data_IF_069919107665
#
_entry.id   IF_069919107665
#
_cell.length_a   1.000
_cell.length_b   1.000
_cell.length_c   1.000
_cell.angle_alpha   90.00
_cell.angle_beta   90.00
_cell.angle_gamma   90.00
#
_symmetry.space_group_name_H-M   'P 1'
#
loop_
_entity.id
_entity.type
_entity.pdbx_description
1 polymer ?
#
# COMPACT_ATOMS: atom_id res chain seq x y z
N UNK A 1 -0.65 -13.90 -32.90
CA UNK A 1 -1.79 -12.88 -31.92
C UNK A 1 -1.06 -13.11 -30.08
N UNK A 2 -0.38 -12.67 -29.85
CA UNK A 2 -0.45 -12.49 -28.27
C UNK A 2 -1.78 -12.93 -27.71
N UNK A 3 -2.32 -14.19 -26.94
CA UNK A 3 -3.70 -14.59 -26.18
C UNK A 3 -3.03 -13.56 -24.90
N UNK A 4 -4.03 -12.37 -24.82
CA UNK A 4 -4.14 -11.71 -23.25
C UNK A 4 -4.84 -12.75 -22.39
N UNK A 5 -3.98 -12.83 -21.36
CA UNK A 5 -4.75 -13.85 -20.43
C UNK A 5 -5.38 -12.57 -19.16
N UNK A 6 -6.49 -12.70 -18.48
CA UNK A 6 -6.90 -11.98 -17.45
C UNK A 6 -6.89 -12.72 -15.87
N UNK A 7 -5.98 -12.21 -15.19
CA UNK A 7 -5.99 -12.62 -13.58
C UNK A 7 -6.64 -11.90 -13.06
N UNK A 8 -7.64 -12.30 -12.24
CA UNK A 8 -8.28 -11.73 -11.00
C UNK A 8 -7.71 -11.80 -9.68
N UNK A 9 -7.31 -10.71 -9.33
CA UNK A 9 -6.79 -10.35 -7.74
C UNK A 9 -7.34 -10.05 -7.21
N UNK A 10 -7.27 -10.28 -6.04
CA UNK A 10 -8.38 -9.57 -4.73
C UNK A 10 -7.42 -9.29 -3.53
N UNK A 11 -8.15 -8.27 -2.58
CA UNK A 11 -7.51 -8.04 -1.48
C UNK A 11 -8.33 -9.29 -0.48
N UNK A 12 -7.22 -9.49 0.47
CA UNK A 12 -7.07 -10.73 1.66
C UNK A 12 -8.17 -10.46 2.51
N UNK A 13 -8.66 -9.05 2.78
CA UNK A 13 -9.28 -8.71 4.07
C UNK A 13 -9.43 -9.59 5.01
N UNK A 14 -10.19 -10.45 5.52
CA UNK A 14 -10.67 -11.05 6.39
C UNK A 14 -10.60 -12.40 6.26
N UNK A 15 -10.46 -12.30 4.82
CA UNK A 15 -10.89 -14.12 4.40
C UNK A 15 -9.69 -14.82 5.09
N UNK A 16 -10.62 -15.87 5.59
CA UNK A 16 -9.83 -17.27 6.05
C UNK A 16 -8.86 -17.93 5.14
N UNK A 17 -7.68 -18.71 5.33
CA UNK A 17 -7.21 -19.45 4.51
C UNK A 17 -7.83 -20.40 3.73
N UNK A 18 -9.15 -20.97 4.43
CA UNK A 18 -9.97 -22.07 3.33
C UNK A 18 -10.85 -20.65 2.60
N UNK A 19 -10.95 -19.70 2.98
CA UNK A 19 -11.65 -18.90 1.46
C UNK A 19 -10.92 -18.38 0.64
N UNK A 20 -9.02 -17.94 1.14
CA UNK A 20 -7.79 -17.99 0.45
C UNK A 20 -7.86 -19.24 -0.41
N UNK A 21 -7.82 -20.36 -0.40
CA UNK A 21 -8.05 -22.11 -0.93
C UNK A 21 -9.27 -21.91 -1.60
N UNK A 22 -10.19 -21.98 -1.55
CA UNK A 22 -11.59 -21.52 -2.47
C UNK A 22 -11.33 -20.89 -3.63
N UNK A 23 -10.94 -19.70 -3.07
CA UNK A 23 -10.54 -18.22 -4.26
C UNK A 23 -9.31 -19.17 -5.22
N UNK A 24 -8.51 -19.59 -4.73
CA UNK A 24 -7.35 -19.84 -5.37
C UNK A 24 -7.69 -21.41 -6.77
N UNK A 25 -8.51 -22.14 -6.25
CA UNK A 25 -9.51 -23.46 -6.76
C UNK A 25 -10.38 -22.59 -8.35
N UNK A 26 -11.12 -21.25 -8.05
CA UNK A 26 -11.57 -20.61 -8.54
C UNK A 26 -10.83 -19.94 -10.09
N UNK A 27 -9.34 -19.71 -9.59
CA UNK A 27 -8.15 -19.15 -10.68
C UNK A 27 -8.21 -17.65 -10.20
N UNK A 28 -8.72 -17.36 -9.02
CA UNK A 28 -8.58 -16.07 -8.43
C UNK A 28 -7.48 -15.84 -7.37
N UNK A 29 -6.68 -15.20 -7.60
CA UNK A 29 -5.64 -14.72 -6.96
C UNK A 29 -5.66 -14.10 -5.90
N UNK A 30 -4.96 -13.82 -4.44
CA UNK A 30 -5.57 -13.30 -3.35
C UNK A 30 -4.31 -12.71 -2.90
N UNK A 31 -4.52 -11.46 -2.17
CA UNK A 31 -3.11 -11.10 -1.98
C UNK A 31 -2.55 -11.33 -0.38
N UNK A 32 -1.33 -11.55 -0.25
CA UNK A 32 -0.82 -12.18 1.08
C UNK A 32 -1.30 -11.06 2.18
N UNK A 33 -1.14 -9.57 1.89
CA UNK A 33 -1.39 -8.73 2.91
C UNK A 33 -2.67 -8.12 3.14
N UNK A 34 -3.45 -7.55 3.91
CA UNK A 34 -4.66 -7.47 4.54
C UNK A 34 -5.41 -6.64 2.85
N UNK A 35 -4.64 -5.64 2.81
CA UNK A 35 -5.11 -4.42 1.75
C UNK A 35 -4.31 -4.06 0.75
N UNK A 36 -4.35 -3.60 -0.41
CA UNK A 36 -3.51 -3.12 -1.41
C UNK A 36 -2.89 -1.64 -0.45
N UNK A 37 -3.23 -0.92 0.28
CA UNK A 37 -2.85 0.09 1.23
C UNK A 37 -1.48 -0.39 2.07
N UNK A 38 -1.56 -1.85 2.18
CA UNK A 38 -0.50 -2.44 2.91
C UNK A 38 0.73 -2.05 1.87
N UNK A 39 0.47 -2.39 0.87
CA UNK A 39 2.05 -2.36 0.06
C UNK A 39 2.15 -0.97 -0.56
N UNK A 40 1.12 -0.14 -0.57
CA UNK A 40 1.12 1.51 -0.76
C UNK A 40 1.46 1.88 -0.40
N UNK A 41 1.57 1.81 1.23
CA UNK A 41 2.36 2.89 2.59
C UNK A 41 2.84 1.63 2.87
N UNK A 42 4.09 0.79 2.46
CA UNK A 42 4.69 0.59 3.22
C UNK A 42 5.85 1.80 3.19
N UNK A 43 7.00 1.28 4.54
CA UNK A 43 7.96 1.79 4.44
C UNK A 43 9.16 2.15 3.66
N UNK A 44 9.45 0.86 2.72
CA UNK A 44 9.94 1.06 1.43
C UNK A 44 9.05 2.41 0.19
N UNK A 45 8.30 2.39 0.29
CA UNK A 45 7.69 3.33 -0.24
C UNK A 45 7.58 4.37 -0.42
N UNK A 46 7.36 4.88 1.09
CA UNK A 46 7.45 6.11 1.68
C UNK A 46 9.39 7.07 2.04
N UNK A 47 9.86 5.85 1.89
CA UNK A 47 11.42 6.43 1.80
C UNK A 47 10.97 7.06 0.74
N UNK A 48 11.37 6.51 -0.81
CA UNK A 48 10.95 6.11 -1.97
C UNK A 48 10.89 7.79 -2.34
N UNK A 49 9.71 7.49 -1.94
CA UNK A 49 9.05 9.00 -2.11
C UNK A 49 9.62 10.11 -1.44
N UNK A 50 10.21 9.85 -0.38
CA UNK A 50 11.42 11.33 0.03
C UNK A 50 12.78 11.39 -0.44
N UNK A 51 13.08 10.24 -0.82
CA UNK A 51 14.03 10.28 -1.95
C UNK A 51 13.84 10.85 -3.19
N UNK A 52 12.56 10.97 -4.07
CA UNK A 52 12.42 11.20 -5.20
C UNK A 52 12.22 12.49 -5.50
N UNK A 53 12.10 13.59 -3.88
CA UNK A 53 11.95 14.90 -3.94
C UNK A 53 12.43 15.14 -3.65
N UNK A 54 13.95 14.58 -2.81
CA UNK A 54 15.32 15.50 -2.31
C UNK A 54 14.71 15.76 -0.90
N UNK A 55 13.71 14.77 0.09
CA UNK A 55 13.72 14.72 1.42
C UNK A 55 14.09 13.62 2.31
N UNK A 56 15.40 13.12 2.18
CA UNK A 56 15.58 11.86 3.13
C UNK A 56 15.67 12.03 4.77
N UNK A 57 16.03 13.66 4.44
CA UNK A 57 15.93 14.03 6.52
C UNK A 57 14.90 13.67 6.88
N UNK A 58 13.39 13.82 5.82
CA UNK A 58 12.51 13.83 6.56
C UNK A 58 11.94 12.42 6.60
N UNK A 59 12.56 11.45 6.57
CA UNK A 59 12.29 9.73 6.20
C UNK A 59 11.77 9.63 7.74
N UNK A 60 12.05 9.71 8.12
CA UNK A 60 12.08 9.40 10.13
C UNK A 60 10.63 10.35 10.54
N UNK A 61 10.25 11.05 9.85
CA UNK A 61 9.45 11.95 10.06
C UNK A 61 8.07 11.35 9.50
N UNK A 62 8.04 10.94 8.51
CA UNK A 62 7.31 10.17 7.82
C UNK A 62 6.77 8.93 8.75
N UNK A 63 8.01 8.72 8.79
CA UNK A 63 7.56 6.89 9.37
C UNK A 63 6.88 7.32 10.56
N UNK A 64 7.47 7.88 11.40
CA UNK A 64 6.72 8.00 12.71
C UNK A 64 5.16 8.86 12.83
N UNK A 65 4.84 9.35 11.41
CA UNK A 65 3.60 9.80 11.44
C UNK A 65 2.60 8.67 11.08
N UNK A 66 3.24 7.46 10.51
CA UNK A 66 2.39 6.37 9.53
C UNK A 66 2.27 5.67 10.91
N UNK A 67 3.32 5.37 11.52
CA UNK A 67 3.40 4.66 13.32
C UNK A 67 1.75 5.68 13.78
N UNK A 68 2.30 6.76 13.97
CA UNK A 68 1.18 7.49 14.79
C UNK A 68 -0.22 7.21 14.22
N UNK A 69 -0.47 7.25 13.06
CA UNK A 69 -1.92 6.94 12.25
C UNK A 69 -2.57 6.10 12.49
N UNK A 70 -1.28 4.23 12.67
CA UNK A 70 -1.81 3.15 12.84
C UNK A 70 -1.69 2.96 14.34
N UNK A 71 -1.44 3.81 14.98
CA UNK A 71 -1.89 3.35 16.45
C UNK A 71 -3.24 4.64 17.20
N UNK A 72 -3.53 5.40 16.18
CA UNK A 72 -4.30 6.24 16.58
C UNK A 72 -5.46 5.06 16.06
N UNK A 73 -5.64 4.65 14.80
CA UNK A 73 -6.74 3.74 14.10
C UNK A 73 -6.11 2.27 15.22
N UNK A 74 -5.46 1.81 15.75
CA UNK A 74 -5.99 0.66 16.63
C UNK A 74 -6.81 1.11 17.99
N UNK A 75 -6.37 2.58 18.85
CA UNK A 75 -7.10 2.99 19.94
C UNK A 75 -8.36 3.14 19.29
N UNK A 76 -8.67 2.75 17.91
CA UNK A 76 -10.31 2.81 17.43
C UNK A 76 -10.63 1.41 16.96
N UNK A 77 -10.13 0.68 17.87
CA UNK A 77 -10.58 -0.68 17.73
C UNK A 77 -10.65 -1.14 16.35
N UNK A 78 -9.68 -0.64 15.52
CA UNK A 78 -8.99 -1.68 14.40
C UNK A 78 -7.85 -2.45 14.41
N UNK A 79 -8.11 -3.38 13.38
CA UNK A 79 -7.09 -4.32 13.30
C UNK A 79 -5.48 -3.57 13.07
N UNK A 80 -4.37 -3.94 13.95
CA UNK A 80 -2.82 -3.30 13.74
C UNK A 80 -2.51 -3.20 12.08
N UNK A 81 -2.85 -4.41 11.07
CA UNK A 81 -2.57 -5.02 9.95
C UNK A 81 -3.78 -4.01 9.00
N UNK A 82 -4.73 -3.12 9.50
CA UNK A 82 -5.58 -2.57 8.79
C UNK A 82 -5.03 -0.88 8.55
N UNK A 83 -4.33 -0.78 7.50
CA UNK A 83 -3.75 0.40 6.88
C UNK A 83 -4.94 1.22 6.56
N UNK A 84 -5.50 0.32 5.72
CA UNK A 84 -6.97 0.99 5.16
C UNK A 84 -7.50 2.22 5.98
N UNK A 85 -7.54 1.82 6.90
CA UNK A 85 -8.66 2.34 8.19
C UNK A 85 -7.57 3.65 8.62
N UNK A 86 -6.15 3.86 8.29
CA UNK A 86 -5.15 4.55 8.86
C UNK A 86 -4.84 5.78 7.58
N UNK A 87 -5.07 5.07 6.36
CA UNK A 87 -4.62 5.47 5.12
C UNK A 87 -5.06 6.83 4.88
N UNK A 88 -6.17 7.51 5.47
CA UNK A 88 -6.46 8.79 5.18
C UNK A 88 -5.60 9.74 6.05
N UNK A 89 -5.12 9.98 7.28
CA UNK A 89 -4.43 10.46 8.17
C UNK A 89 -2.87 10.25 7.98
N UNK A 90 -2.55 9.24 7.16
CA UNK A 90 -0.89 8.91 6.83
C UNK A 90 -1.06 9.98 5.21
N UNK A 91 -2.27 10.28 4.53
CA UNK A 91 -1.94 11.06 3.51
C UNK A 91 -1.64 12.02 3.70
N UNK A 92 -2.55 12.62 4.94
CA UNK A 92 -2.62 14.04 5.21
C UNK A 92 -1.08 14.26 5.89
N UNK A 93 -0.76 13.77 6.92
CA UNK A 93 0.49 14.18 7.88
C UNK A 93 1.55 13.79 6.24
N UNK A 94 2.05 12.83 5.84
CA UNK A 94 2.63 12.85 4.45
C UNK A 94 2.77 14.25 4.03
N UNK A 95 1.61 14.88 2.89
CA UNK A 95 1.66 15.52 2.38
C UNK A 95 2.51 16.95 3.33
N UNK A 96 1.75 17.10 4.35
CA UNK A 96 1.82 18.06 5.24
C UNK A 96 3.56 18.33 5.27
N UNK A 97 4.02 16.84 5.86
CA UNK A 97 5.64 17.29 6.43
C UNK A 97 6.97 17.25 5.44
N UNK A 98 6.09 16.25 3.97
CA UNK A 98 7.03 16.57 2.50
C UNK A 98 6.40 18.01 2.07
N UNK A 99 5.38 18.86 2.19
CA UNK A 99 5.07 20.32 2.00
C UNK A 99 4.69 19.77 0.53
N UNK A 100 4.11 18.73 -0.12
CA UNK A 100 3.69 18.31 -1.54
C UNK A 100 2.74 19.12 -1.90
N UNK A 101 2.98 19.45 -3.55
CA UNK A 101 1.79 19.95 -4.21
C UNK A 101 1.23 19.47 -4.99
N UNK A 102 0.20 19.23 -6.02
CA UNK A 102 0.02 18.85 -7.41
C UNK A 102 -0.85 17.25 -6.75
N UNK A 103 -0.46 16.37 -5.69
CA UNK A 103 -0.15 15.12 -5.82
C UNK A 103 -1.30 14.46 -5.19
N UNK A 104 -2.39 14.82 -5.83
CA UNK A 104 -4.45 13.87 -5.76
C UNK A 104 -4.76 15.58 -4.51
N UNK A 105 -5.90 15.39 -5.17
CA UNK A 105 -7.33 16.23 -4.04
C UNK A 105 -7.51 15.28 -3.34
N UNK A 106 -7.36 14.03 -3.28
CA UNK A 106 -7.77 13.28 -1.66
C UNK A 106 -6.66 12.00 -2.04
N UNK A 107 -7.31 10.95 -1.12
CA UNK A 107 -6.47 9.59 -0.56
C UNK A 107 -6.16 9.20 -1.63
N UNK A 108 -7.30 8.29 -2.51
CA UNK A 108 -7.22 7.75 -3.58
C UNK A 108 -6.28 7.66 -5.02
N UNK A 109 -6.55 9.46 -5.46
CA UNK A 109 -5.88 10.42 -5.97
C UNK A 109 -4.07 10.03 -5.66
N UNK A 110 -3.76 10.38 -4.30
CA UNK A 110 -2.23 10.75 -4.00
C UNK A 110 -1.72 9.10 -4.14
N UNK A 111 -2.84 7.97 -3.70
CA UNK A 111 -2.25 6.75 -3.76
C UNK A 111 -1.66 6.26 -4.93
N UNK A 112 -3.12 6.61 -5.85
CA UNK A 112 -2.92 6.22 -7.36
C UNK A 112 -1.90 6.98 -8.19
N UNK A 113 -2.13 7.94 -8.24
CA UNK A 113 -1.03 9.18 -8.65
C UNK A 113 0.69 8.96 -8.49
N UNK A 114 0.40 9.13 -7.12
CA UNK A 114 1.91 9.82 -6.61
C UNK A 114 2.97 8.54 -5.76
N UNK A 115 2.07 7.64 -5.35
CA UNK A 115 2.40 6.43 -4.33
C UNK A 115 2.76 5.57 -5.43
N UNK A 116 1.83 4.74 -6.48
CA UNK A 116 2.25 3.53 -6.98
C UNK A 116 2.94 3.39 -7.81
N UNK A 117 3.08 4.64 -8.71
CA UNK A 117 4.72 4.62 -9.33
C UNK A 117 5.85 4.73 -9.20
N UNK A 118 5.75 4.84 -7.85
CA UNK A 118 7.10 4.40 -6.93
C UNK A 118 7.55 3.23 -6.58
N UNK A 119 6.44 1.84 -6.69
CA UNK A 119 6.77 0.71 -7.01
C UNK A 119 7.33 0.12 -8.49
N UNK A 120 8.11 -0.09 -8.16
CA UNK A 120 9.06 -0.21 -9.63
C UNK A 120 9.88 -1.65 -9.14
N UNK A 121 10.36 -2.53 -10.58
CA UNK A 121 10.84 -3.72 -10.07
C UNK A 121 12.23 -3.87 -9.14
N UNK A 122 12.99 -3.09 -9.31
CA UNK A 122 13.50 -3.15 -7.47
C UNK A 122 13.29 -3.28 -6.60
N UNK A 123 11.93 -2.59 -6.08
CA UNK A 123 11.48 -2.81 -4.63
C UNK A 123 10.88 -3.79 -4.53
N UNK A 124 11.02 -4.22 -2.83
CA UNK A 124 10.19 -5.57 -1.90
C UNK A 124 9.22 -5.69 -2.58
N UNK A 125 8.77 -4.57 -2.40
CA UNK A 125 6.73 -4.59 -2.93
C UNK A 125 6.50 -4.99 -4.01
N UNK A 126 7.46 -4.40 -5.57
CA UNK A 126 7.01 -5.06 -6.75
C UNK A 126 7.54 -7.01 -7.12
N UNK A 127 8.08 -6.89 -5.92
CA UNK A 127 8.30 -8.36 -6.30
C UNK A 127 7.64 -9.36 -5.34
N UNK A 128 7.01 -8.58 -4.30
CA UNK A 128 5.78 -9.69 -3.68
C UNK A 128 5.11 -9.51 -4.56
N UNK A 129 4.44 -8.43 -5.04
CA UNK A 129 3.16 -8.53 -5.80
C UNK A 129 3.07 -8.91 -6.81
N UNK A 130 4.34 -9.13 -7.56
CA UNK A 130 4.24 -9.65 -9.25
C UNK A 130 4.79 -11.14 -8.74
N UNK A 131 4.97 -11.59 -7.27
CA UNK A 131 5.06 -13.02 -7.13
C UNK A 131 3.38 -13.67 -6.65
N UNK A 132 2.84 -12.62 -5.70
CA UNK A 132 1.56 -13.46 -5.52
C UNK A 132 0.34 -13.30 -6.82
N UNK A 133 0.55 -12.05 -7.90
CA UNK A 133 -0.22 -12.56 -9.05
C UNK A 133 0.17 -13.64 -10.37
N UNK A 134 1.64 -13.62 -10.48
CA UNK A 134 2.34 -14.54 -11.51
C UNK A 134 3.11 -15.96 -10.87
N UNK A 135 3.16 -16.08 -9.76
CA UNK A 135 3.71 -16.93 -8.81
C UNK A 135 2.53 -18.39 -8.62
#
# INVERSE_FOLDING_TARGET
MRSSEIIKFVDRDDKSDAEVEELLQKGIKTASRRHIECYLLDDEIIQKLCSSIEKEDLIEQCLRAKNSAIQESVNRDNPQDDIKSASGKIFTEIKRILGLSQCGNNKCAFLRDTIAPLITEETQVYKEIENEIFG
#
